data_IF_923133950035
#
_entry.id   IF_923133950035
#
_cell.length_a   1.000
_cell.length_b   1.000
_cell.length_c   1.000
_cell.angle_alpha   90.00
_cell.angle_beta   90.00
_cell.angle_gamma   90.00
#
_symmetry.space_group_name_H-M   'P 1'
#
loop_
_entity.id
_entity.type
_entity.pdbx_description
1 polymer ?
#
# COMPACT_ATOMS: atom_id res chain seq x y z
N UNK A 1 -63.12 37.47 -6.82
CA UNK A 1 -62.09 38.16 -5.77
C UNK A 1 -61.28 36.72 -4.42
N UNK A 2 -61.62 35.62 -3.67
CA UNK A 2 -61.79 34.89 -3.15
C UNK A 2 -60.95 33.76 -4.25
N UNK A 3 -61.12 33.55 -5.25
CA UNK A 3 -59.95 32.58 -5.90
C UNK A 3 -58.49 32.77 -5.92
N UNK A 4 -58.21 34.11 -6.24
CA UNK A 4 -57.27 34.82 -6.60
C UNK A 4 -56.62 34.53 -5.07
N UNK A 5 -56.96 35.45 -4.24
CA UNK A 5 -56.24 35.44 -2.76
C UNK A 5 -55.74 33.71 -2.86
N UNK A 6 -56.83 32.88 -2.93
CA UNK A 6 -56.45 31.78 -2.67
C UNK A 6 -55.16 31.11 -3.09
N UNK A 7 -55.04 31.03 -4.54
CA UNK A 7 -54.16 31.18 -5.47
C UNK A 7 -52.91 31.42 -4.94
N UNK A 8 -52.88 32.69 -4.15
CA UNK A 8 -51.36 33.25 -3.96
C UNK A 8 -51.42 32.98 -2.90
N UNK A 9 -52.26 32.37 -1.56
CA UNK A 9 -51.69 32.05 -0.84
C UNK A 9 -51.06 30.48 -1.00
N UNK A 10 -51.60 29.68 -1.52
CA UNK A 10 -51.49 28.47 -2.47
C UNK A 10 -49.51 28.58 -2.97
N UNK A 11 -49.47 29.26 -3.71
CA UNK A 11 -47.95 29.67 -4.43
C UNK A 11 -47.30 30.30 -3.41
N UNK A 12 -47.60 30.93 -2.07
CA UNK A 12 -46.89 31.57 -1.32
C UNK A 12 -46.20 30.34 -0.39
N UNK A 13 -47.17 29.17 -0.24
CA UNK A 13 -47.21 28.27 0.23
C UNK A 13 -46.06 27.51 -0.30
N UNK A 14 -46.29 26.93 -1.21
CA UNK A 14 -45.22 26.11 -2.34
C UNK A 14 -44.13 26.71 -2.22
N UNK A 15 -43.60 28.16 -2.25
CA UNK A 15 -42.62 28.26 -2.33
C UNK A 15 -41.43 28.34 -0.91
N UNK A 16 -42.39 28.82 -0.10
CA UNK A 16 -42.03 28.45 1.60
C UNK A 16 -41.40 26.66 1.78
N UNK A 17 -42.27 25.89 1.04
CA UNK A 17 -41.89 24.40 1.13
C UNK A 17 -40.64 24.10 0.41
N UNK A 18 -40.30 24.79 -0.84
CA UNK A 18 -39.54 24.74 -1.99
C UNK A 18 -38.11 24.92 -1.40
N UNK A 19 -38.38 26.29 -0.32
CA UNK A 19 -37.09 27.03 -0.28
C UNK A 19 -36.57 26.05 1.56
N UNK A 20 -37.44 25.51 2.07
CA UNK A 20 -37.28 24.91 3.25
C UNK A 20 -36.42 23.43 2.83
N UNK A 21 -36.61 23.25 2.16
CA UNK A 21 -35.20 21.69 1.40
C UNK A 21 -33.61 22.64 1.42
N UNK A 22 -32.63 22.52 2.58
CA UNK A 22 -31.58 22.99 2.55
C UNK A 22 -31.35 22.45 1.49
N UNK A 23 -30.34 22.89 0.69
CA UNK A 23 -29.74 21.66 -0.45
C UNK A 23 -28.45 21.85 0.09
N UNK A 24 -28.58 20.06 0.38
CA UNK A 24 -27.40 19.37 0.73
C UNK A 24 -25.99 19.70 1.27
N UNK A 25 -25.42 21.38 1.48
CA UNK A 25 -24.80 21.58 2.06
C UNK A 25 -24.10 20.47 3.48
N UNK A 26 -23.26 19.74 3.33
CA UNK A 26 -22.75 18.61 4.05
C UNK A 26 -22.31 19.99 5.38
N UNK A 27 -22.69 20.03 6.39
CA UNK A 27 -22.05 20.84 7.79
C UNK A 27 -20.80 20.16 8.26
N UNK A 28 -19.81 21.20 7.78
CA UNK A 28 -18.32 21.02 8.34
C UNK A 28 -17.76 21.22 9.71
N UNK A 29 -19.38 22.10 10.10
CA UNK A 29 -18.93 22.46 11.47
C UNK A 29 -20.00 21.89 12.63
N UNK A 30 -20.17 21.50 13.82
CA UNK A 30 -20.73 20.47 14.32
C UNK A 30 -22.07 21.86 15.03
N UNK A 31 -22.36 22.49 14.73
CA UNK A 31 -23.04 23.82 14.75
C UNK A 31 -22.80 24.16 16.28
N UNK A 32 -23.68 24.57 16.98
CA UNK A 32 -23.74 24.83 18.34
C UNK A 32 -23.30 23.85 19.18
N UNK A 33 -22.38 23.38 20.26
CA UNK A 33 -21.58 22.80 20.97
C UNK A 33 -21.84 23.26 22.10
N UNK A 34 -22.55 22.20 22.91
CA UNK A 34 -22.39 22.04 24.41
C UNK A 34 -21.17 22.27 25.49
N UNK A 35 -20.62 21.74 24.90
CA UNK A 35 -18.82 21.72 25.71
C UNK A 35 -17.79 21.88 24.29
N UNK A 36 -17.11 23.41 24.17
CA UNK A 36 -16.90 23.23 22.78
C UNK A 36 -15.05 23.14 23.06
N UNK A 37 -14.73 23.01 24.54
CA UNK A 37 -13.45 22.88 24.56
C UNK A 37 -13.25 21.20 24.36
N UNK A 38 -13.77 20.20 24.65
CA UNK A 38 -13.85 18.85 23.65
C UNK A 38 -14.18 18.45 22.39
N UNK A 39 -15.16 19.15 22.01
CA UNK A 39 -15.43 18.91 20.42
C UNK A 39 -14.64 18.83 19.33
N UNK A 40 -13.50 19.76 19.51
CA UNK A 40 -12.32 19.43 18.58
C UNK A 40 -11.20 18.67 19.37
N UNK A 41 -10.87 17.55 18.88
CA UNK A 41 -9.29 17.14 19.14
C UNK A 41 -8.18 18.26 19.24
N UNK A 42 -7.32 18.32 20.22
CA UNK A 42 -6.50 19.08 19.97
C UNK A 42 -5.38 18.19 18.91
N UNK A 43 -4.90 16.93 18.90
CA UNK A 43 -4.38 16.18 18.08
C UNK A 43 -4.59 16.65 16.93
N UNK A 44 -3.55 16.66 16.11
CA UNK A 44 -4.00 16.54 14.42
C UNK A 44 -4.58 14.98 13.93
N UNK A 45 -5.23 15.02 13.27
CA UNK A 45 -5.43 13.46 12.54
C UNK A 45 -4.73 13.37 11.00
N UNK A 46 -4.78 12.31 11.26
CA UNK A 46 -3.42 12.25 9.50
C UNK A 46 -4.37 12.89 8.42
N UNK A 47 -3.28 12.66 7.51
CA UNK A 47 -3.36 13.94 6.73
C UNK A 47 -4.29 15.37 6.73
N UNK A 48 -4.45 15.48 7.78
CA UNK A 48 -4.79 17.06 8.02
C UNK A 48 -3.76 17.78 7.70
N UNK A 49 -4.14 19.25 7.44
CA UNK A 49 -3.12 20.05 7.12
C UNK A 49 -3.08 21.14 8.24
N UNK A 50 -1.64 21.32 8.68
CA UNK A 50 -1.05 21.75 9.71
C UNK A 50 -0.32 23.39 9.47
N UNK A 51 -0.71 24.69 9.61
CA UNK A 51 -0.35 25.59 8.94
C UNK A 51 0.77 26.00 9.84
N UNK A 52 1.05 25.08 11.10
CA UNK A 52 2.70 26.01 11.92
C UNK A 52 3.94 25.05 10.87
N UNK A 53 3.40 24.19 10.01
CA UNK A 53 4.44 23.34 9.22
C UNK A 53 4.25 24.17 7.41
N UNK A 54 3.58 25.04 7.34
CA UNK A 54 3.70 25.75 6.19
C UNK A 54 2.19 25.77 5.43
N UNK A 55 2.04 26.65 4.55
CA UNK A 55 1.14 26.63 3.88
C UNK A 55 1.10 25.32 2.86
N UNK A 56 -0.41 24.90 3.06
CA UNK A 56 -0.88 23.36 2.30
C UNK A 56 0.60 22.02 2.90
N UNK A 57 0.77 22.16 4.06
CA UNK A 57 1.95 20.97 4.73
C UNK A 57 1.02 20.33 5.28
N UNK A 58 0.73 19.03 4.76
CA UNK A 58 0.24 17.77 5.56
C UNK A 58 0.79 17.47 7.08
N UNK A 59 0.02 17.06 8.33
CA UNK A 59 0.94 16.58 9.58
C UNK A 59 1.65 15.40 8.98
N UNK A 60 1.34 14.53 7.54
CA UNK A 60 2.15 13.34 7.30
C UNK A 60 2.84 13.67 6.42
N UNK A 61 4.11 14.19 6.90
CA UNK A 61 5.40 14.38 5.97
C UNK A 61 5.75 13.24 5.49
N UNK A 62 6.12 13.68 4.21
CA UNK A 62 7.28 12.28 3.73
C UNK A 62 8.56 11.80 4.75
N UNK A 63 9.65 11.28 4.69
CA UNK A 63 10.43 11.39 5.58
C UNK A 63 11.77 12.46 4.63
N UNK A 64 12.50 13.04 5.31
CA UNK A 64 13.75 13.49 4.67
C UNK A 64 14.04 13.02 3.33
N UNK A 65 14.81 13.44 2.40
CA UNK A 65 15.14 12.66 1.49
C UNK A 65 16.73 12.13 2.14
N UNK A 66 16.85 10.48 1.33
CA UNK A 66 18.12 10.29 1.78
C UNK A 66 17.90 9.03 3.29
N UNK A 67 16.86 9.31 4.13
CA UNK A 67 16.37 9.04 5.48
C UNK A 67 16.05 7.08 4.68
N UNK A 68 16.85 5.95 5.55
CA UNK A 68 16.60 4.89 5.56
C UNK A 68 15.76 4.39 6.97
N UNK A 69 14.37 3.82 6.35
CA UNK A 69 13.57 3.35 7.70
C UNK A 69 14.30 2.41 8.18
N UNK A 70 14.52 2.18 9.85
CA UNK A 70 15.01 1.06 10.70
C UNK A 70 14.15 0.05 9.92
N UNK A 71 14.80 -1.37 10.15
CA UNK A 71 14.58 -2.59 9.75
C UNK A 71 13.99 -2.59 8.05
N UNK A 72 14.09 -1.47 7.51
CA UNK A 72 13.64 -2.10 6.00
C UNK A 72 15.19 -2.43 5.19
N UNK A 73 15.07 -3.72 4.38
CA UNK A 73 15.64 -4.22 2.85
C UNK A 73 16.05 -2.49 2.50
N UNK A 74 16.81 -2.08 1.93
CA UNK A 74 17.61 -0.88 0.95
C UNK A 74 17.17 -1.38 -0.29
N UNK A 75 17.02 -0.65 -0.76
CA UNK A 75 16.32 -1.31 -2.35
C UNK A 75 17.27 -0.30 -3.63
N UNK A 76 17.99 -0.85 -4.11
CA UNK A 76 19.07 0.46 -5.10
C UNK A 76 18.76 0.40 -6.47
N UNK A 77 17.32 -0.25 -6.81
CA UNK A 77 17.25 -0.52 -8.31
C UNK A 77 16.67 0.90 -8.16
N UNK A 78 17.11 1.63 -9.68
CA UNK A 78 16.58 2.54 -9.70
C UNK A 78 16.01 2.64 -10.94
N UNK A 79 14.59 3.61 -10.77
CA UNK A 79 13.51 3.03 -12.11
C UNK A 79 14.16 3.54 -13.33
N UNK A 80 13.63 2.94 -14.46
CA UNK A 80 14.50 3.20 -16.15
C UNK A 80 15.87 2.49 -16.64
N UNK A 81 16.65 1.88 -15.00
CA UNK A 81 17.99 1.19 -15.70
C UNK A 81 17.74 -0.03 -15.98
N UNK A 82 17.23 -0.47 -17.56
CA UNK A 82 17.21 -1.37 -18.51
C UNK A 82 18.22 -2.26 -18.18
N UNK A 83 19.73 -2.18 -17.80
CA UNK A 83 20.58 -2.93 -17.75
C UNK A 83 20.24 -3.74 -16.73
N UNK A 84 20.13 -2.62 -15.97
CA UNK A 84 20.58 -3.22 -14.08
C UNK A 84 19.48 -4.71 -13.68
N UNK A 85 18.55 -4.12 -14.65
CA UNK A 85 17.76 -5.03 -14.51
C UNK A 85 17.57 -6.57 -14.41
N UNK A 86 18.29 -6.43 -15.71
CA UNK A 86 18.41 -7.66 -16.27
C UNK A 86 19.89 -8.44 -14.78
N UNK A 87 20.49 -8.20 -14.09
CA UNK A 87 21.87 -8.11 -13.29
C UNK A 87 20.98 -8.15 -11.82
N UNK A 88 19.81 -7.53 -11.49
CA UNK A 88 19.68 -7.41 -10.35
C UNK A 88 18.59 -8.61 -9.86
N UNK A 89 19.43 -9.25 -8.70
CA UNK A 89 19.07 -10.03 -7.79
C UNK A 89 18.93 -10.00 -6.30
N UNK A 90 18.62 -10.63 -5.45
CA UNK A 90 18.50 -10.77 -4.29
C UNK A 90 19.44 -11.64 -3.26
N UNK A 91 20.09 -11.69 -2.37
CA UNK A 91 20.53 -12.59 -1.54
C UNK A 91 19.66 -13.31 -0.50
N UNK A 92 18.63 -12.96 -0.54
CA UNK A 92 16.89 -13.69 0.45
C UNK A 92 17.10 -14.77 -0.06
N UNK A 93 17.01 -15.98 1.13
CA UNK A 93 16.26 -17.33 0.45
C UNK A 93 14.86 -17.43 1.31
N UNK A 94 14.25 -18.48 0.84
CA UNK A 94 13.00 -18.23 1.49
C UNK A 94 12.41 -19.75 1.68
N UNK A 95 12.13 -19.86 2.78
CA UNK A 95 11.87 -21.26 3.40
C UNK A 95 10.39 -21.25 2.91
N UNK A 96 9.46 -22.85 3.14
CA UNK A 96 8.80 -23.40 2.61
C UNK A 96 7.48 -22.89 2.91
N UNK A 97 7.36 -21.60 4.36
CA UNK A 97 6.07 -20.88 4.63
C UNK A 97 6.65 -19.91 4.06
N UNK A 98 7.42 -19.29 3.95
CA UNK A 98 7.45 -17.45 2.91
C UNK A 98 7.53 -17.86 1.44
N UNK A 99 7.99 -19.45 1.17
CA UNK A 99 7.42 -19.46 -0.38
C UNK A 99 5.50 -19.50 -1.07
N UNK A 100 4.96 -20.45 0.28
CA UNK A 100 3.20 -20.44 0.63
C UNK A 100 3.20 -18.64 0.67
N UNK A 101 3.70 -18.03 1.19
CA UNK A 101 3.22 -16.60 1.49
C UNK A 101 3.28 -15.73 0.21
N UNK A 102 4.50 -16.17 -0.86
CA UNK A 102 4.54 -15.67 -1.93
C UNK A 102 3.59 -15.74 -3.02
N UNK A 103 3.02 -17.46 -3.04
CA UNK A 103 1.98 -17.64 -3.45
C UNK A 103 0.32 -17.03 -2.97
N UNK A 104 0.40 -17.00 -2.06
CA UNK A 104 -0.76 -16.10 -1.50
C UNK A 104 -0.63 -14.46 -2.17
N UNK A 105 0.24 -13.71 -2.01
CA UNK A 105 0.25 -12.65 -1.86
C UNK A 105 0.37 -12.69 -3.79
N UNK A 106 0.91 -13.62 -4.28
CA UNK A 106 0.45 -13.66 -5.90
C UNK A 106 -0.98 -13.78 -6.14
N UNK A 107 -1.27 -14.46 -5.09
CA UNK A 107 -2.94 -14.60 -5.54
C UNK A 107 -3.63 -13.38 -5.26
N UNK A 108 -3.62 -12.74 -4.22
CA UNK A 108 -4.34 -11.23 -3.79
C UNK A 108 -4.12 -10.02 -5.23
N UNK A 109 -2.88 -10.29 -5.41
CA UNK A 109 -2.27 -8.74 -6.17
C UNK A 109 -1.93 -8.98 -7.34
N UNK A 110 -1.70 -10.48 -8.02
CA UNK A 110 -1.06 -10.44 -9.05
C UNK A 110 -2.32 -11.56 -10.23
N UNK A 111 -2.89 -12.43 -9.37
CA UNK A 111 -3.82 -13.53 -10.28
C UNK A 111 -4.90 -12.74 -10.48
N UNK A 112 -5.42 -12.03 -10.72
CA UNK A 112 -6.61 -10.95 -11.07
C UNK A 112 -6.14 -10.81 -12.30
N UNK A 113 -4.80 -10.56 -12.76
CA UNK A 113 -4.38 -9.97 -13.99
C UNK A 113 -3.82 -11.29 -14.68
N UNK A 114 -3.14 -12.09 -14.14
CA UNK A 114 -1.85 -13.13 -14.33
C UNK A 114 -2.38 -14.51 -14.10
N UNK A 115 -3.70 -14.39 -13.76
CA UNK A 115 -4.49 -15.96 -13.57
C UNK A 115 -3.69 -16.76 -12.03
N UNK A 116 -4.21 -17.28 -11.55
CA UNK A 116 -4.09 -18.31 -10.30
C UNK A 116 -3.04 -19.09 -11.19
N UNK A 117 -2.85 -19.97 -12.19
CA UNK A 117 -2.50 -20.70 -12.69
C UNK A 117 -1.02 -20.03 -13.52
N UNK A 118 -0.59 -18.39 -13.24
CA UNK A 118 0.23 -18.06 -13.77
C UNK A 118 0.12 -17.92 -15.53
N UNK A 119 -0.72 -18.42 -16.38
CA UNK A 119 -1.09 -18.52 -17.68
C UNK A 119 -1.63 -17.09 -18.45
N UNK A 120 -1.40 -15.91 -17.37
CA UNK A 120 -1.97 -15.31 -18.04
C UNK A 120 -3.36 -14.54 -18.19
N UNK A 121 -4.33 -15.99 -17.85
CA UNK A 121 -5.88 -15.71 -17.82
C UNK A 121 -6.80 -15.32 -16.91
N UNK A 122 -6.08 -14.17 -16.29
CA UNK A 122 -6.83 -14.21 -14.95
C UNK A 122 -8.51 -13.23 -15.30
N UNK A 123 -9.52 -13.34 -14.21
CA UNK A 123 -10.80 -12.95 -14.33
C UNK A 123 -10.86 -11.84 -14.65
N UNK A 124 -10.29 -10.57 -15.13
CA UNK A 124 -10.10 -9.15 -15.56
C UNK A 124 -9.90 -9.52 -16.84
N UNK A 125 -8.89 -10.44 -17.35
CA UNK A 125 -8.84 -10.43 -18.66
C UNK A 125 -9.32 -11.07 -19.29
N UNK A 126 -10.31 -12.11 -19.08
CA UNK A 126 -10.97 -13.12 -19.46
C UNK A 126 -12.59 -12.63 -19.19
N UNK A 127 -12.61 -11.53 -18.75
CA UNK A 127 -13.87 -10.95 -18.70
C UNK A 127 -14.11 -9.75 -19.80
N UNK A 128 -12.91 -9.59 -20.87
CA UNK A 128 -13.06 -8.36 -21.95
C UNK A 128 -12.81 -7.35 -21.25
N UNK A 129 -12.73 -7.16 -20.13
CA UNK A 129 -12.59 -5.67 -19.56
C UNK A 129 -11.40 -4.86 -19.39
N UNK A 130 -10.01 -5.56 -19.77
CA UNK A 130 -8.82 -5.51 -19.91
C UNK A 130 -8.33 -5.71 -21.05
N UNK A 131 -8.02 -5.03 -22.22
CA UNK A 131 -7.71 -5.17 -23.56
C UNK A 131 -6.06 -5.54 -23.56
N UNK A 132 -5.11 -5.44 -22.42
CA UNK A 132 -3.96 -6.10 -22.52
C UNK A 132 -3.75 -7.58 -22.37
N UNK A 133 -2.96 -8.23 -22.74
CA UNK A 133 -2.74 -9.07 -22.73
C UNK A 133 -2.03 -9.20 -21.80
N UNK A 134 -2.10 -10.37 -20.09
CA UNK A 134 -1.02 -10.03 -19.41
C UNK A 134 -0.18 -10.93 -19.52
N UNK A 135 1.20 -11.24 -18.81
CA UNK A 135 2.02 -12.05 -19.52
C UNK A 135 1.75 -13.34 -18.78
N UNK A 136 2.36 -14.25 -19.39
CA UNK A 136 1.58 -15.74 -19.46
C UNK A 136 2.98 -16.31 -19.34
N UNK A 137 3.62 -16.41 -17.62
CA UNK A 137 4.50 -16.77 -17.32
C UNK A 137 5.29 -17.97 -17.57
N UNK A 138 4.61 -19.46 -18.06
CA UNK A 138 4.70 -20.19 -18.60
C UNK A 138 5.32 -20.07 -20.33
N UNK A 139 5.02 -19.47 -20.62
CA UNK A 139 5.72 -19.37 -22.12
C UNK A 139 7.09 -19.04 -22.72
N UNK A 140 7.78 -19.61 -23.52
CA UNK A 140 8.71 -19.45 -23.58
C UNK A 140 9.85 -18.18 -24.00
N UNK A 141 8.53 -17.01 -23.94
CA UNK A 141 9.07 -15.76 -23.90
C UNK A 141 9.36 -15.47 -22.57
N UNK A 142 8.82 -15.89 -21.94
CA UNK A 142 8.59 -15.27 -19.98
C UNK A 142 9.82 -16.29 -19.31
N UNK A 143 9.93 -17.34 -19.85
CA UNK A 143 10.33 -18.63 -18.75
C UNK A 143 11.59 -18.27 -18.12
N UNK A 144 12.78 -17.87 -19.00
CA UNK A 144 13.94 -17.49 -18.69
C UNK A 144 14.31 -15.98 -19.05
N UNK A 145 12.94 -15.20 -18.18
CA UNK A 145 12.76 -13.94 -17.60
C UNK A 145 13.80 -13.35 -16.20
N UNK A 146 14.69 -13.00 -16.44
CA UNK A 146 15.67 -12.02 -15.35
C UNK A 146 14.60 -11.77 -13.97
N UNK A 147 14.94 -12.68 -13.05
CA UNK A 147 14.38 -12.18 -11.68
C UNK A 147 14.17 -10.51 -11.42
N UNK A 148 15.10 -10.09 -11.63
CA UNK A 148 15.31 -8.18 -11.84
C UNK A 148 14.52 -7.13 -12.15
N UNK A 149 13.85 -8.63 -13.59
CA UNK A 149 13.17 -7.35 -14.42
C UNK A 149 11.62 -7.73 -13.90
N UNK A 150 11.31 -8.60 -13.38
CA UNK A 150 10.17 -8.97 -12.94
C UNK A 150 10.14 -7.92 -11.60
N UNK A 151 11.36 -7.84 -10.58
CA UNK A 151 10.99 -6.80 -9.55
C UNK A 151 10.97 -5.89 -9.78
N UNK A 152 11.44 -4.79 -11.27
CA UNK A 152 11.18 -3.61 -11.65
C UNK A 152 9.91 -3.44 -11.94
N UNK A 153 9.48 -4.58 -12.89
CA UNK A 153 7.68 -4.60 -12.53
C UNK A 153 6.98 -4.64 -12.01
N UNK A 154 7.35 -5.01 -10.96
CA UNK A 154 6.07 -5.37 -9.94
C UNK A 154 6.46 -3.79 -9.04
N UNK A 155 7.78 -2.88 -8.81
CA UNK A 155 8.35 -2.18 -8.23
C UNK A 155 7.89 -0.85 -9.00
N UNK A 156 8.09 -0.57 -9.87
CA UNK A 156 7.71 0.28 -11.19
C UNK A 156 6.46 0.66 -12.07
N UNK A 157 6.30 -0.84 -12.28
CA UNK A 157 4.87 -1.13 -13.10
C UNK A 157 5.89 -1.34 -14.55
N UNK A 158 4.78 -1.49 -15.29
CA UNK A 158 5.41 -1.82 -16.74
C UNK A 158 4.20 -2.05 -17.61
N UNK A 159 4.11 -1.03 -18.88
CA UNK A 159 2.93 -0.89 -19.89
C UNK A 159 1.56 -0.52 -18.46
N UNK A 160 0.85 -1.05 -18.85
CA UNK A 160 -0.44 -1.08 -18.52
C UNK A 160 -0.75 -1.90 -17.00
N UNK A 161 0.82 -2.09 -16.23
CA UNK A 161 0.68 -2.69 -14.98
C UNK A 161 1.18 -1.39 -14.01
N UNK A 162 0.50 -1.22 -13.06
CA UNK A 162 0.44 -0.45 -12.46
C UNK A 162 1.44 -0.79 -11.36
N UNK A 163 2.35 0.26 -10.80
CA UNK A 163 3.49 -0.10 -9.01
C UNK A 163 2.47 -0.79 -8.13
N UNK A 164 3.48 -1.75 -7.56
CA UNK A 164 3.32 -2.58 -5.96
C UNK A 164 3.59 -2.17 -5.05
N UNK A 165 4.19 -1.17 -5.36
CA UNK A 165 5.55 -0.64 -4.09
C UNK A 165 5.00 -0.26 -3.08
N UNK A 166 3.46 0.17 -3.21
CA UNK A 166 2.84 0.75 -1.82
C UNK A 166 2.17 -0.40 -1.26
N UNK A 167 1.70 -1.16 -2.39
CA UNK A 167 1.17 -2.80 -1.11
C UNK A 167 1.83 -3.57 -1.44
N UNK A 168 2.96 -3.60 -1.49
CA UNK A 168 3.95 -4.86 -0.86
C UNK A 168 5.43 -4.23 -0.84
N UNK A 169 5.90 -4.30 0.59
CA UNK A 169 6.99 -4.39 1.09
C UNK A 169 8.36 -5.05 -0.03
N UNK A 170 9.60 -4.74 0.20
CA UNK A 170 10.56 -5.32 -0.58
C UNK A 170 10.89 -7.09 -0.41
N UNK A 171 10.75 -7.25 0.67
CA UNK A 171 10.68 -9.02 0.87
C UNK A 171 9.45 -9.42 0.24
N UNK A 172 8.35 -8.86 0.59
CA UNK A 172 6.93 -9.51 -0.14
C UNK A 172 7.26 -9.67 -1.10
N UNK A 173 7.69 -8.49 -2.34
CA UNK A 173 7.81 -8.67 -3.71
C UNK A 173 9.00 -9.40 -4.28
N UNK A 174 10.18 -9.77 -3.05
CA UNK A 174 10.54 -11.02 -3.88
C UNK A 174 10.17 -12.50 -3.50
N UNK A 175 9.43 -12.72 -2.90
CA UNK A 175 8.79 -13.63 -1.92
C UNK A 175 7.69 -13.83 -3.28
N UNK A 176 6.97 -13.33 -3.96
CA UNK A 176 6.02 -13.33 -5.01
C UNK A 176 6.73 -13.88 -6.35
N UNK A 177 7.89 -12.59 -6.56
CA UNK A 177 9.01 -13.12 -7.29
C UNK A 177 9.45 -14.51 -7.55
N UNK A 178 10.16 -15.38 -6.34
CA UNK A 178 10.27 -16.12 -5.86
C UNK A 178 9.34 -17.86 -6.10
N UNK A 179 7.98 -17.57 -6.11
CA UNK A 179 6.79 -17.80 -6.30
C UNK A 179 6.93 -18.09 -7.97
N UNK A 180 6.96 -17.24 -8.69
CA UNK A 180 6.79 -17.26 -10.06
C UNK A 180 8.22 -18.04 -10.82
N UNK A 181 9.33 -17.50 -9.92
CA UNK A 181 10.57 -18.35 -10.51
C UNK A 181 10.36 -19.95 -10.31
N UNK A 182 9.74 -20.73 -9.04
CA UNK A 182 9.53 -21.83 -8.90
C UNK A 182 8.47 -22.03 -9.62
N UNK A 183 7.53 -21.81 -10.19
CA UNK A 183 6.71 -22.04 -11.10
C UNK A 183 7.13 -22.39 -12.29
N UNK A 184 8.35 -21.42 -12.80
CA UNK A 184 8.81 -21.27 -14.09
C UNK A 184 9.95 -22.51 -13.73
N UNK A 185 10.94 -22.81 -13.07
CA UNK A 185 11.66 -23.80 -12.93
C UNK A 185 11.18 -25.25 -13.61
N UNK A 186 9.79 -25.29 -12.77
CA UNK A 186 8.91 -26.35 -12.42
C UNK A 186 8.25 -26.57 -14.14
N UNK A 187 7.95 -25.75 -14.79
CA UNK A 187 7.49 -25.75 -16.39
C UNK A 187 9.15 -25.76 -17.52
N UNK A 188 10.30 -26.03 -16.91
CA UNK A 188 11.55 -26.09 -18.10
C UNK A 188 12.12 -24.80 -18.11
N UNK A 189 12.14 -23.67 -16.87
CA UNK A 189 12.48 -22.49 -16.85
C UNK A 189 14.17 -22.91 -16.13
N UNK A 190 14.94 -21.42 -16.11
CA UNK A 190 16.05 -21.79 -14.92
C UNK A 190 15.76 -22.30 -14.22
N UNK A 191 17.10 -22.84 -13.18
CA UNK A 191 16.85 -23.48 -12.00
C UNK A 191 16.71 -22.53 -11.19
N UNK A 192 15.83 -22.83 -10.28
CA UNK A 192 15.26 -21.94 -8.82
C UNK A 192 16.58 -21.79 -8.03
N UNK A 193 16.34 -20.69 -7.31
CA UNK A 193 17.79 -20.38 -6.81
C UNK A 193 17.17 -19.66 -5.25
N UNK A 194 16.22 -19.14 -5.02
CA UNK A 194 15.63 -18.91 -4.00
C UNK A 194 14.85 -19.69 -2.77
N UNK A 195 15.19 -20.62 -3.08
CA UNK A 195 15.24 -21.58 -1.68
C UNK A 195 16.34 -21.73 -0.90
N UNK A 196 15.79 -21.78 0.43
CA UNK A 196 16.73 -21.83 1.74
C UNK A 196 17.29 -23.36 1.71
N UNK A 197 18.28 -22.87 1.63
CA UNK A 197 19.38 -24.32 1.46
C UNK A 197 19.39 -24.76 3.18
N UNK A 198 18.96 -26.51 3.45
CA UNK A 198 18.46 -27.10 4.43
C UNK A 198 19.84 -27.06 5.44
N UNK A 199 20.67 -25.89 5.51
CA UNK A 199 21.75 -25.69 6.18
C UNK A 199 21.68 -24.47 6.64
N UNK A 200 21.13 -24.91 8.06
CA UNK A 200 21.25 -23.17 9.19
C UNK A 200 21.62 -21.98 8.58
N UNK A 201 20.79 -21.45 8.43
CA UNK A 201 20.46 -19.71 8.17
C UNK A 201 19.93 -19.52 9.77
N UNK A 202 20.30 -18.64 10.90
CA UNK A 202 19.24 -18.43 11.62
C UNK A 202 18.76 -17.47 11.66
N UNK A 203 17.49 -18.01 11.94
CA UNK A 203 16.32 -16.96 11.56
C UNK A 203 16.76 -15.43 12.10
N UNK A 204 16.59 -14.44 11.64
CA UNK A 204 17.00 -13.33 12.04
C UNK A 204 15.55 -12.77 13.23
N UNK A 205 15.87 -13.46 14.63
CA UNK A 205 14.79 -12.74 15.45
C UNK A 205 14.12 -11.76 15.51
N UNK A 206 12.99 -11.61 15.65
CA UNK A 206 12.38 -10.21 15.92
C UNK A 206 13.33 -9.75 16.77
N UNK A 207 13.85 -8.25 17.47
CA UNK A 207 14.82 -7.42 18.26
C UNK A 207 13.32 -7.00 19.05
N UNK A 208 13.55 -7.66 20.10
CA UNK A 208 12.71 -7.85 20.93
C UNK A 208 13.36 -6.54 21.71
N UNK A 209 12.39 -5.78 21.87
CA UNK A 209 12.91 -4.48 22.56
C UNK A 209 13.25 -4.36 23.85
N UNK A 210 14.48 -4.02 23.97
CA UNK A 210 14.76 -4.32 25.43
C UNK A 210 14.92 -2.58 25.81
N UNK A 211 15.00 -1.66 26.06
CA UNK A 211 14.88 -0.57 26.76
C UNK A 211 13.97 0.51 27.04
N UNK A 212 13.15 -0.05 27.82
CA UNK A 212 12.30 0.78 28.46
C UNK A 212 11.83 0.24 29.89
N UNK A 213 13.29 0.38 30.83
CA UNK A 213 13.40 -0.24 32.63
C UNK A 213 14.24 0.08 32.56
N UNK A 214 15.07 1.83 32.86
CA UNK A 214 15.77 2.19 33.55
C UNK A 214 15.97 3.68 33.75
N UNK A 215 14.54 4.13 33.50
CA UNK A 215 14.55 5.20 33.72
C UNK A 215 13.24 6.30 34.82
N UNK A 216 13.46 5.34 35.93
CA UNK A 216 12.71 5.61 37.40
C UNK A 216 12.80 4.90 38.75
N UNK A 217 14.50 5.05 38.54
CA UNK A 217 14.83 5.39 40.23
C UNK A 217 16.15 6.19 40.40
N UNK A 218 16.53 7.97 40.62
CA UNK A 218 16.81 8.51 40.70
C UNK A 218 16.06 10.29 41.10
N UNK A 219 15.38 10.45 41.78
CA UNK A 219 15.01 11.80 42.26
C UNK A 219 14.31 11.72 44.24
N UNK A 220 14.71 11.77 44.34
CA UNK A 220 13.87 11.40 45.97
C UNK A 220 15.32 11.10 46.89
N UNK A 221 15.70 12.45 46.92
CA UNK A 221 16.54 12.61 48.27
C UNK A 221 17.73 14.33 48.05
N UNK A 222 16.71 15.44 48.44
CA UNK A 222 17.92 16.25 49.38
C UNK A 222 16.83 17.61 48.75
N UNK A 223 16.24 17.63 50.42
CA UNK A 223 15.66 19.12 51.03
C UNK A 223 15.81 18.70 52.20
N UNK A 224 16.66 19.08 53.07
CA UNK A 224 16.78 19.28 54.71
C UNK A 224 17.81 20.48 55.10
N UNK A 225 17.83 21.50 54.76
CA UNK A 225 18.53 22.56 55.80
C UNK A 225 17.93 23.96 54.89
#
# INVERSE_FOLDING_TARGET
>A
MNKIKSIVVASLGLTICLASCDSGNIRRTPGHIYAPDMTYSRAYDAYTSNPALGKDSLISHPPVDGTIARGHIYDHLKEGDTTAYKTYTTDLRFNADEMKEGGRLFNIYCAICHGPNLDGQGPLFASGKFAAMPANFKDAKYLHMPAGQMYAAAKYGKNMMGSYASQLDIKQRWMVIAYIKKTQADNGGDAFTFGANDSTAPAAKPATDTTAKDAAKTEGKTASK
#
